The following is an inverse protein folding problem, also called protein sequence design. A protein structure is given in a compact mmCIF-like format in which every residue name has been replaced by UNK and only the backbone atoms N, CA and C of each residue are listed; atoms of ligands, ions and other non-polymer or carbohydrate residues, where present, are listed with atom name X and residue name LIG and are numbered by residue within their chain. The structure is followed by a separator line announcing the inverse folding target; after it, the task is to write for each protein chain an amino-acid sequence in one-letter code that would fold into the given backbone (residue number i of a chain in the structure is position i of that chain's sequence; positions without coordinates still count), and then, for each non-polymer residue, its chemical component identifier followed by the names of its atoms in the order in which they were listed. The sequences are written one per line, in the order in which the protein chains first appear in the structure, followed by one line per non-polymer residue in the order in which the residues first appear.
data_IF_525219231929
#
_entry.id   IF_525219231929
#
_cell.length_a   1.000
_cell.length_b   1.000
_cell.length_c   1.000
_cell.angle_alpha   90.00
_cell.angle_beta   90.00
_cell.angle_gamma   90.00
#
_symmetry.space_group_name_H-M   'P 1'
#
loop_
_entity.id
_entity.type
_entity.pdbx_description
1 polymer ?
#
# COMPACT_ATOMS: atom_id res chain seq x y z
N UNK A 1 22.90 -12.38 -6.80
CA UNK A 1 22.48 -10.94 -6.26
C UNK A 1 21.51 -10.69 -5.87
N UNK A 2 20.68 -11.12 -4.30
CA UNK A 2 19.99 -12.57 -4.29
C UNK A 2 19.38 -11.88 -2.78
N UNK A 3 20.01 -11.00 -2.29
CA UNK A 3 20.12 -11.07 -0.73
C UNK A 3 19.44 -9.39 -0.23
N UNK A 4 18.48 -8.43 -1.07
CA UNK A 4 18.13 -7.40 -0.89
C UNK A 4 16.87 -7.49 -0.54
N UNK A 5 16.00 -8.58 -1.69
CA UNK A 5 14.18 -8.63 -2.11
C UNK A 5 13.62 -9.35 -1.08
N UNK A 6 14.52 -10.28 -0.23
CA UNK A 6 14.24 -10.84 0.89
C UNK A 6 13.89 -10.36 2.24
N UNK A 7 14.42 -8.95 2.74
CA UNK A 7 14.79 -8.04 3.72
C UNK A 7 13.28 -7.25 4.10
N UNK A 8 12.29 -6.63 2.89
CA UNK A 8 11.37 -5.74 2.84
C UNK A 8 10.13 -6.14 2.24
N UNK A 9 9.62 -7.79 2.22
CA UNK A 9 8.63 -8.03 2.97
C UNK A 9 8.68 -8.94 3.93
N UNK A 10 9.78 -8.60 5.06
CA UNK A 10 9.50 -8.89 6.49
C UNK A 10 8.48 -8.58 7.12
N UNK A 11 7.71 -7.44 6.70
CA UNK A 11 6.11 -7.26 7.06
C UNK A 11 5.15 -8.25 6.71
N UNK A 12 5.14 -9.15 6.17
CA UNK A 12 4.42 -10.12 5.94
C UNK A 12 4.32 -11.38 6.76
N UNK A 13 3.08 -11.43 7.10
CA UNK A 13 2.29 -12.39 8.41
C UNK A 13 2.67 -13.07 9.05
N UNK A 14 3.95 -13.64 9.56
CA UNK A 14 4.10 -14.14 10.80
C UNK A 14 4.71 -13.19 12.03
N UNK A 15 5.71 -12.02 11.38
CA UNK A 15 5.51 -10.82 12.75
C UNK A 15 3.93 -10.10 13.23
N UNK A 16 3.09 -9.81 12.35
CA UNK A 16 1.53 -9.90 12.31
C UNK A 16 1.05 -10.81 13.58
N UNK A 17 1.13 -12.02 12.99
CA UNK A 17 0.75 -13.49 13.49
C UNK A 17 1.26 -13.85 14.83
N UNK A 18 2.26 -13.59 15.17
CA UNK A 18 3.36 -13.30 16.41
C UNK A 18 2.99 -12.21 17.39
N UNK A 19 2.54 -10.92 16.73
CA UNK A 19 1.97 -9.88 17.40
C UNK A 19 0.82 -10.34 18.71
N UNK A 20 0.18 -10.96 17.59
CA UNK A 20 -1.77 -10.91 17.67
C UNK A 20 -1.46 -12.21 18.77
N UNK A 21 -0.55 -13.25 18.26
CA UNK A 21 -0.77 -14.88 19.69
C UNK A 21 -0.12 -14.15 20.83
N UNK A 22 0.91 -12.97 21.40
CA UNK A 22 1.69 -12.73 22.37
C UNK A 22 0.88 -11.50 23.07
N UNK A 23 0.94 -11.11 22.31
CA UNK A 23 0.19 -9.70 22.61
C UNK A 23 -1.58 -9.33 22.18
N UNK A 24 -2.85 -10.50 22.22
CA UNK A 24 -3.95 -9.94 21.79
C UNK A 24 -4.97 -9.42 22.08
N UNK A 25 -4.68 -8.56 23.16
CA UNK A 25 -4.95 -6.93 23.48
C UNK A 25 -4.53 -5.94 22.76
N UNK A 26 -3.16 -5.80 22.47
CA UNK A 26 -2.62 -4.50 20.95
C UNK A 26 -3.76 -4.42 20.02
N UNK A 27 -3.55 -3.32 19.99
CA UNK A 27 -4.13 -3.04 18.79
C UNK A 27 -2.78 -2.45 17.53
N UNK A 28 -2.47 -4.04 16.87
CA UNK A 28 -2.00 -3.55 15.92
C UNK A 28 -2.32 -2.37 14.80
N UNK A 29 -1.69 -1.25 14.38
CA UNK A 29 -1.74 -0.48 13.85
C UNK A 29 -0.42 -0.54 12.20
N UNK A 30 -1.06 -0.52 10.99
CA UNK A 30 -0.54 0.02 10.04
C UNK A 30 0.59 1.02 9.48
N UNK A 31 1.91 1.79 9.53
CA UNK A 31 2.43 2.58 9.16
C UNK A 31 2.44 2.85 8.12
N UNK A 32 2.31 4.18 7.88
CA UNK A 32 1.99 5.21 6.62
C UNK A 32 3.36 4.77 5.58
N UNK A 33 4.61 5.38 6.45
CA UNK A 33 5.98 5.20 6.38
C UNK A 33 5.88 3.75 4.99
N UNK A 34 5.79 2.58 5.36
CA UNK A 34 5.63 1.06 5.25
C UNK A 34 4.62 1.04 3.88
N UNK A 35 3.55 1.85 4.04
CA UNK A 35 2.76 1.86 2.97
C UNK A 35 3.08 2.81 1.60
N UNK A 36 3.73 3.56 1.79
CA UNK A 36 4.47 4.45 0.60
C UNK A 36 5.45 4.02 0.13
N UNK A 37 6.55 3.19 1.16
CA UNK A 37 7.61 2.63 0.31
C UNK A 37 6.92 1.35 -0.59
N UNK A 38 6.07 0.90 -0.06
CA UNK A 38 5.21 -0.71 -0.46
C UNK A 38 4.74 0.10 -2.35
N UNK A 39 4.09 0.95 -2.28
CA UNK A 39 3.61 1.70 -3.43
C UNK A 39 4.72 1.94 -4.36
N UNK A 40 5.71 2.72 -3.68
CA UNK A 40 6.75 3.63 -4.70
C UNK A 40 7.61 2.07 -4.90
N UNK A 41 7.58 1.17 -4.68
CA UNK A 41 8.44 -0.17 -4.96
C UNK A 41 7.52 -0.91 -6.51
N UNK A 42 6.69 -0.47 -5.98
CA UNK A 42 5.11 -1.16 -6.89
C UNK A 42 5.74 0.09 -8.02
N UNK A 43 5.68 1.27 -8.03
CA UNK A 43 5.79 2.32 -8.93
C UNK A 43 7.32 2.00 -9.52
N UNK A 44 7.89 1.78 -9.03
CA UNK A 44 9.54 1.45 -9.60
C UNK A 44 9.15 0.08 -10.61
N UNK A 45 8.95 -0.75 -9.66
CA UNK A 45 8.96 -2.34 -10.64
C UNK A 45 7.94 -2.15 -11.89
N UNK A 46 7.05 -1.31 -12.07
CA UNK A 46 5.95 -0.74 -13.36
C UNK A 46 6.83 -0.62 -14.50
N UNK A 47 8.24 0.27 -13.93
CA UNK A 47 8.82 1.11 -14.76
C UNK A 47 8.11 2.82 -14.77
N UNK A 48 7.49 3.01 -13.73
CA UNK A 48 6.81 4.53 -13.24
C UNK A 48 7.73 5.36 -12.93
N UNK A 49 9.11 5.18 -12.61
CA UNK A 49 9.96 5.42 -11.43
C UNK A 49 10.33 7.06 -11.95
N UNK A 50 10.43 7.13 -13.48
CA UNK A 50 11.16 8.81 -14.37
C UNK A 50 9.67 9.23 -14.49
N UNK A 51 8.60 8.81 -14.57
CA UNK A 51 7.19 9.46 -14.77
C UNK A 51 6.44 9.82 -13.50
N UNK A 52 6.72 8.97 -12.66
CA UNK A 52 6.72 10.10 -10.74
C UNK A 52 7.95 11.02 -10.20
N UNK A 53 8.91 11.01 -11.21
CA UNK A 53 10.14 11.63 -10.69
C UNK A 53 9.66 13.20 -11.52
N UNK A 54 9.31 13.26 -12.66
CA UNK A 54 8.13 14.27 -13.29
C UNK A 54 7.33 15.26 -12.46
N UNK A 55 6.88 14.54 -11.60
CA UNK A 55 5.94 15.44 -11.14
C UNK A 55 4.52 15.82 -11.62
N UNK A 56 3.97 14.83 -12.73
CA UNK A 56 3.06 15.57 -13.02
C UNK A 56 1.61 14.71 -12.87
N UNK A 57 0.90 14.31 -14.04
CA UNK A 57 -0.59 13.32 -13.50
C UNK A 57 -0.70 11.72 -12.94
N UNK A 58 0.81 11.27 -13.41
CA UNK A 58 1.27 10.21 -12.68
C UNK A 58 1.37 10.36 -11.21
N UNK A 59 2.10 11.40 -10.77
CA UNK A 59 2.75 11.53 -9.82
C UNK A 59 1.72 11.67 -9.01
N UNK A 60 0.54 12.72 -9.22
CA UNK A 60 -0.70 13.35 -8.20
C UNK A 60 -1.39 12.06 -8.39
N UNK A 61 -1.94 11.12 -9.28
CA UNK A 61 -2.61 9.90 -9.05
C UNK A 61 -1.46 9.14 -7.94
N UNK A 62 -0.67 9.00 -8.27
CA UNK A 62 0.33 7.60 -7.00
C UNK A 62 0.22 8.51 -5.56
N UNK A 63 0.51 9.90 -5.64
CA UNK A 63 0.10 10.43 -4.12
C UNK A 63 -1.08 10.73 -3.28
N UNK A 64 -2.02 10.38 -4.38
CA UNK A 64 -3.29 9.87 -4.19
C UNK A 64 -3.52 8.89 -3.69
N UNK A 65 -3.10 7.69 -4.09
CA UNK A 65 -2.61 6.00 -3.67
C UNK A 65 -2.25 6.22 -2.40
N UNK A 66 -0.74 7.00 -2.26
CA UNK A 66 -0.07 7.25 -1.15
C UNK A 66 -0.99 7.48 0.46
N UNK A 67 -2.16 8.50 -0.03
CA UNK A 67 -2.82 9.26 1.19
C UNK A 67 -3.63 8.47 1.37
N UNK A 68 -4.11 7.37 0.58
CA UNK A 68 -5.60 6.36 1.34
C UNK A 68 -5.29 6.25 3.11
N UNK A 69 -4.42 6.06 3.41
CA UNK A 69 -4.20 5.73 5.06
C UNK A 69 -5.00 6.51 5.91
N UNK A 70 -4.64 7.92 5.43
CA UNK A 70 -5.45 9.40 5.86
C UNK A 70 -6.38 9.46 6.20
N UNK A 71 -7.79 8.34 4.87
CA UNK A 71 -9.12 8.17 5.23
C UNK A 71 -9.72 7.24 6.02
N UNK A 72 -10.43 7.26 6.92
CA UNK A 72 -11.70 6.43 7.74
C UNK A 72 -11.52 4.95 6.87
N UNK A 73 -11.46 4.22 7.81
CA UNK A 73 -11.47 2.60 7.10
C UNK A 73 -12.29 2.43 6.28
N UNK A 74 -13.63 2.88 6.44
CA UNK A 74 -14.71 2.90 5.36
C UNK A 74 -14.85 3.12 4.01
N UNK A 75 -13.93 3.92 4.01
CA UNK A 75 -14.09 5.10 2.85
C UNK A 75 -12.92 4.38 2.03
N UNK A 76 -11.74 3.57 2.35
CA UNK A 76 -10.40 3.16 1.77
C UNK A 76 -11.05 2.16 0.57
N UNK A 77 -11.47 1.34 1.00
CA UNK A 77 -12.19 0.40 -0.20
C UNK A 77 -12.78 1.51 -1.22
N UNK A 78 -13.87 2.72 -1.00
CA UNK A 78 -14.42 2.81 -2.36
C UNK A 78 -14.02 3.86 -2.85
N UNK A 79 -12.78 4.66 -2.16
CA UNK A 79 -11.49 5.94 -3.06
C UNK A 79 -10.63 4.40 -3.84
N UNK A 80 -10.21 3.42 -3.61
CA UNK A 80 -9.66 2.30 -5.07
C UNK A 80 -10.50 2.32 -6.32
N UNK A 81 -11.99 1.94 -5.63
CA UNK A 81 -13.10 1.82 -6.44
C UNK A 81 -13.54 3.49 -7.27
N UNK A 82 -13.61 4.26 -6.78
CA UNK A 82 -13.39 5.38 -7.54
C UNK A 82 -12.29 5.94 -8.13
N UNK A 83 -11.19 5.27 -8.14
CA UNK A 83 -10.17 5.58 -8.88
C UNK A 83 -9.63 4.85 -9.70
N UNK A 84 -9.75 3.53 -9.92
CA UNK A 84 -10.20 2.61 -10.97
C UNK A 84 -10.68 3.11 -12.52
N UNK A 85 -11.68 3.34 -12.72
CA UNK A 85 -11.97 4.19 -13.73
C UNK A 85 -11.21 5.17 -14.26
N UNK A 86 -10.65 5.80 -13.76
CA UNK A 86 -9.85 6.98 -14.11
C UNK A 86 -8.31 6.68 -14.50
N UNK A 87 -7.98 5.39 -13.89
CA UNK A 87 -6.62 4.96 -14.02
C UNK A 87 -6.18 4.22 -15.55
N UNK A 88 -4.63 4.81 -16.31
CA UNK A 88 -4.55 4.17 -17.03
C UNK A 88 -4.13 2.57 -16.73
N UNK A 89 -3.44 1.49 -17.99
CA UNK A 89 -3.50 0.37 -17.83
C UNK A 89 -2.52 0.10 -16.90
N UNK A 90 -1.09 0.71 -16.65
CA UNK A 90 -0.73 0.57 -15.65
C UNK A 90 -0.40 0.62 -14.16
N UNK A 91 -1.08 2.37 -14.25
CA UNK A 91 -1.97 2.14 -12.67
C UNK A 91 -3.28 1.64 -12.19
N UNK A 92 -3.57 0.79 -13.49
CA UNK A 92 -4.83 -0.31 -12.79
C UNK A 92 -4.55 -1.69 -11.94
N UNK A 93 -2.64 -2.12 -12.67
CA UNK A 93 -1.80 -3.11 -12.13
C UNK A 93 -1.65 -2.70 -10.67
N UNK A 94 -1.01 -1.18 -10.58
CA UNK A 94 -0.62 -0.94 -8.91
C UNK A 94 -2.07 -0.84 -8.21
N UNK A 95 -3.41 -0.13 -8.49
CA UNK A 95 -4.48 -0.42 -7.61
C UNK A 95 -4.72 -2.09 -7.64
N UNK A 96 -5.02 -2.84 -8.26
CA UNK A 96 -5.33 -4.19 -8.29
C UNK A 96 -4.19 -4.66 -7.03
N UNK A 97 -3.04 -4.28 -7.21
CA UNK A 97 -2.15 -5.13 -6.43
C UNK A 97 -2.37 -5.12 -5.15
N UNK A 98 -2.35 -3.27 -4.98
CA UNK A 98 -2.91 -3.09 -3.57
C UNK A 98 -4.26 -3.10 -3.02
N UNK A 99 -5.55 -3.15 -3.51
CA UNK A 99 -6.62 -3.56 -2.57
C UNK A 99 -5.76 -5.15 -2.73
N UNK A 100 -5.22 -6.01 -3.35
CA UNK A 100 -5.29 -7.79 -2.68
C UNK A 100 -4.33 -7.40 -1.61
N UNK A 101 -3.47 -6.70 -1.49
CA UNK A 101 -2.40 -6.49 -0.43
C UNK A 101 -3.53 -5.87 0.78
N UNK A 102 -4.54 -4.89 0.76
CA UNK A 102 -5.22 -4.79 1.22
C UNK A 102 -6.53 -5.57 2.16
N UNK A 103 -6.63 -6.47 1.34
CA UNK A 103 -7.75 -7.42 1.35
C UNK A 103 -7.37 -8.56 2.59
N UNK A 104 -5.85 -9.23 1.98
CA UNK A 104 -5.22 -10.25 2.87
C UNK A 104 -4.81 -9.37 4.37
N UNK A 105 -3.74 -8.63 3.81
CA UNK A 105 -3.32 -8.15 5.22
C UNK A 105 -3.73 -6.86 6.15
N UNK A 106 -4.59 -6.01 5.58
CA UNK A 106 -5.35 -4.59 6.12
C UNK A 106 -6.87 -4.59 6.65
N UNK A 107 -7.62 -6.03 6.79
CA UNK A 107 -8.82 -5.84 7.02
C UNK A 107 -8.96 -5.71 8.54
N UNK A 108 -7.62 -5.17 9.36
CA UNK A 108 -7.19 -4.88 10.58
C UNK A 108 -6.25 -3.63 10.67
N UNK A 109 -6.15 -3.30 9.81
CA UNK A 109 -5.23 -1.79 9.66
C UNK A 109 -5.90 -0.29 9.73
N UNK A 110 -6.46 -0.13 11.30
CA UNK A 110 -6.87 1.26 11.54
C UNK A 110 -5.69 2.19 11.68
N UNK A 111 -5.15 3.17 10.54
CA UNK A 111 -4.26 3.91 10.27
C UNK A 111 -5.41 5.02 10.88
N UNK A 112 -5.03 5.47 12.46
CA UNK A 112 -4.85 6.38 13.13
C UNK A 112 -3.70 6.99 13.33
N UNK A 113 -3.36 7.83 13.13
CA UNK A 113 -2.36 8.85 13.65
C UNK A 113 -3.22 10.00 14.78
#
# INVERSE_FOLDING_TARGET
METAEMAEEFFASAAWQAIRQLYPRATVKGCVFHWNQRVYRKVVNEGLATAYAANGDKFLFLRKLMSLPYLPSEHIIPAFEHMLPQAEEVLIIIITYLIIIYGIHINSMVFYC
#
